data_IF_610482867254
#
_entry.id   IF_610482867254
#
_cell.length_a   1.000
_cell.length_b   1.000
_cell.length_c   1.000
_cell.angle_alpha   90.00
_cell.angle_beta   90.00
_cell.angle_gamma   90.00
#
_symmetry.space_group_name_H-M   'P 1'
#
loop_
_entity.id
_entity.type
_entity.pdbx_description
1 polymer ?
#
# COMPACT_ATOMS: atom_id res chain seq x y z
N UNK A 1 -74.72 22.52 13.52
CA UNK A 1 -74.33 22.41 14.69
C UNK A 1 -72.73 21.93 14.22
N UNK A 2 -72.21 21.74 13.25
CA UNK A 2 -70.82 21.06 12.75
C UNK A 2 -69.79 22.18 12.74
N UNK A 3 -70.38 23.85 12.94
CA UNK A 3 -69.43 24.70 11.74
C UNK A 3 -68.71 25.05 13.49
N UNK A 4 -68.99 25.21 14.47
CA UNK A 4 -68.07 25.82 15.57
C UNK A 4 -66.87 24.58 16.32
N UNK A 5 -67.12 22.96 15.89
CA UNK A 5 -66.17 22.08 16.43
C UNK A 5 -64.91 22.17 16.12
N UNK A 6 -65.25 22.59 14.64
CA UNK A 6 -63.76 22.36 13.88
C UNK A 6 -62.79 23.94 13.70
N UNK A 7 -63.55 25.02 14.23
CA UNK A 7 -62.50 26.20 14.36
C UNK A 7 -61.81 26.26 15.69
N UNK A 8 -62.26 25.33 16.63
CA UNK A 8 -61.63 24.97 18.08
C UNK A 8 -60.54 23.76 18.21
N UNK A 9 -60.88 22.99 17.24
CA UNK A 9 -59.14 21.98 16.56
C UNK A 9 -58.45 22.34 15.77
N UNK A 10 -58.31 23.95 14.96
CA UNK A 10 -57.50 24.28 14.56
C UNK A 10 -56.91 25.07 15.16
N UNK A 11 -57.28 25.97 16.14
CA UNK A 11 -56.73 26.49 17.21
C UNK A 11 -56.20 26.02 18.33
N UNK A 12 -55.94 24.46 18.32
CA UNK A 12 -55.03 23.89 19.19
C UNK A 12 -53.95 23.33 18.08
N UNK A 13 -53.60 22.98 17.33
CA UNK A 13 -52.62 23.04 16.50
C UNK A 13 -51.64 24.20 16.54
N UNK A 14 -51.91 25.59 16.18
CA UNK A 14 -50.78 26.64 16.13
C UNK A 14 -50.30 27.15 17.23
N UNK A 15 -50.53 26.50 18.57
CA UNK A 15 -49.76 26.61 19.63
C UNK A 15 -48.21 25.82 20.35
N UNK A 16 -48.24 25.17 19.06
CA UNK A 16 -46.71 24.12 19.61
C UNK A 16 -45.11 24.54 18.84
N UNK A 17 -45.30 26.35 18.30
CA UNK A 17 -44.30 26.82 17.65
C UNK A 17 -44.32 28.04 17.63
N UNK A 18 -43.86 28.47 18.67
CA UNK A 18 -43.80 30.61 19.11
C UNK A 18 -43.09 30.51 16.98
N UNK A 19 -44.26 32.17 16.83
CA UNK A 19 -44.20 32.58 15.26
C UNK A 19 -42.87 32.82 15.60
N UNK A 20 -42.18 33.08 15.90
CA UNK A 20 -40.14 33.75 15.93
C UNK A 20 -39.43 33.18 16.20
N UNK A 21 -39.10 31.86 15.87
CA UNK A 21 -38.35 30.89 16.18
C UNK A 21 -37.35 31.17 15.08
N UNK A 22 -37.71 31.37 13.54
CA UNK A 22 -37.35 31.48 12.34
C UNK A 22 -36.18 33.06 12.44
N UNK A 23 -36.54 33.59 13.49
CA UNK A 23 -35.46 35.10 13.69
C UNK A 23 -34.77 35.25 14.90
N UNK A 24 -34.37 33.89 15.77
CA UNK A 24 -33.51 33.86 16.75
C UNK A 24 -32.44 33.06 16.91
N UNK A 25 -32.85 31.95 15.63
CA UNK A 25 -31.49 31.00 15.62
C UNK A 25 -30.24 31.84 14.95
N UNK A 26 -29.27 32.40 15.87
CA UNK A 26 -27.57 32.85 15.30
C UNK A 26 -27.07 31.66 14.34
N UNK A 27 -27.33 32.24 12.96
CA UNK A 27 -26.81 31.28 12.08
C UNK A 27 -25.48 30.92 12.12
N UNK A 28 -24.86 31.83 12.22
CA UNK A 28 -23.08 31.43 12.87
C UNK A 28 -23.04 30.51 13.88
N UNK A 29 -23.65 30.08 14.97
CA UNK A 29 -23.34 28.68 16.12
C UNK A 29 -24.25 27.43 15.40
N UNK A 30 -25.17 27.15 14.30
CA UNK A 30 -25.65 26.16 13.62
C UNK A 30 -24.58 26.17 12.82
N UNK A 31 -24.10 26.81 11.96
CA UNK A 31 -23.20 26.39 10.79
C UNK A 31 -22.25 25.84 11.69
N UNK A 32 -21.29 26.67 12.62
CA UNK A 32 -20.27 26.27 13.45
C UNK A 32 -20.62 24.81 13.68
N UNK A 33 -21.77 24.35 14.51
CA UNK A 33 -22.32 22.99 14.81
C UNK A 33 -21.99 21.89 13.81
N UNK A 34 -22.88 22.37 12.75
CA UNK A 34 -23.17 21.18 11.69
C UNK A 34 -21.81 21.56 10.90
N UNK A 35 -20.89 22.12 10.88
CA UNK A 35 -19.44 21.80 10.69
C UNK A 35 -18.50 21.19 11.48
N UNK A 36 -18.98 21.33 12.80
CA UNK A 36 -18.24 20.27 13.96
C UNK A 36 -18.96 18.54 13.68
N UNK A 37 -20.27 18.28 13.52
CA UNK A 37 -20.83 17.30 13.41
C UNK A 37 -20.21 16.81 12.00
N UNK A 38 -19.71 17.38 10.57
CA UNK A 38 -19.47 16.81 10.03
C UNK A 38 -17.96 16.69 9.90
N UNK A 39 -17.21 17.34 10.59
CA UNK A 39 -16.06 17.04 11.18
C UNK A 39 -16.03 15.44 11.47
N UNK A 40 -16.78 15.90 12.46
CA UNK A 40 -16.72 13.98 13.15
C UNK A 40 -17.30 13.28 12.98
N UNK A 41 -18.24 13.17 11.64
CA UNK A 41 -19.17 12.33 10.80
C UNK A 41 -17.86 11.67 10.00
N UNK A 42 -17.07 12.47 9.40
CA UNK A 42 -16.22 12.62 8.37
C UNK A 42 -15.32 11.67 9.22
N UNK A 43 -14.42 12.12 10.54
CA UNK A 43 -13.61 11.40 11.30
C UNK A 43 -13.95 9.79 12.04
N UNK A 44 -15.14 9.77 12.10
CA UNK A 44 -15.82 8.61 12.50
C UNK A 44 -16.15 7.22 10.94
N UNK A 45 -16.13 7.91 9.80
CA UNK A 45 -15.99 7.62 8.00
C UNK A 45 -14.62 6.93 7.96
N UNK A 46 -13.76 7.93 8.40
CA UNK A 46 -12.26 7.55 8.16
C UNK A 46 -11.26 6.85 8.96
N UNK A 47 -11.85 6.69 10.10
CA UNK A 47 -11.61 5.90 11.53
C UNK A 47 -13.24 4.63 11.77
N UNK A 48 -13.30 3.89 10.62
CA UNK A 48 -14.31 2.66 11.03
C UNK A 48 -13.40 1.98 11.64
N UNK A 49 -13.44 1.14 12.95
CA UNK A 49 -12.74 0.29 13.09
C UNK A 49 -12.51 -1.49 12.54
N UNK A 50 -11.68 -1.84 12.22
CA UNK A 50 -11.24 -2.84 11.66
C UNK A 50 -12.52 -4.30 11.69
N UNK A 51 -12.82 -3.94 12.71
CA UNK A 51 -13.91 -4.81 13.63
C UNK A 51 -15.06 -4.98 13.01
N UNK A 52 -15.53 -3.90 11.88
CA UNK A 52 -16.71 -3.75 10.99
C UNK A 52 -16.34 -4.58 9.70
N UNK A 53 -15.07 -4.78 9.16
CA UNK A 53 -15.31 -5.56 7.99
C UNK A 53 -14.49 -7.21 8.41
N UNK A 54 -14.80 -7.80 9.96
CA UNK A 54 -14.67 -8.95 10.38
C UNK A 54 -15.91 -10.12 10.55
N UNK A 55 -16.99 -8.73 10.36
CA UNK A 55 -18.17 -9.76 10.21
C UNK A 55 -18.98 -9.30 9.02
N UNK A 56 -17.84 -9.73 7.68
CA UNK A 56 -18.49 -9.79 6.05
C UNK A 56 -18.25 -11.31 6.05
N UNK A 57 -19.92 -11.51 4.92
CA UNK A 57 -19.74 -12.59 4.40
C UNK A 57 -18.84 -13.26 3.51
N UNK A 58 -17.52 -12.48 3.17
CA UNK A 58 -16.58 -12.53 2.29
C UNK A 58 -15.20 -12.87 3.67
N UNK A 59 -15.00 -12.58 4.69
CA UNK A 59 -14.12 -13.30 5.23
C UNK A 59 -14.83 -14.44 6.32
N UNK A 60 -15.93 -14.40 6.50
CA UNK A 60 -16.47 -15.79 6.73
C UNK A 60 -16.46 -17.01 5.58
N UNK A 61 -16.57 -16.36 4.54
CA UNK A 61 -15.99 -17.94 3.52
C UNK A 61 -14.58 -17.84 3.64
N UNK A 62 -13.91 -16.90 3.50
CA UNK A 62 -12.18 -16.96 4.15
C UNK A 62 -11.90 -17.88 5.39
N UNK A 63 -12.75 -17.49 6.57
CA UNK A 63 -12.55 -18.45 7.39
C UNK A 63 -12.91 -19.95 7.37
N UNK A 64 -14.11 -20.33 6.82
CA UNK A 64 -14.54 -21.92 6.79
C UNK A 64 -13.21 -22.29 5.49
N UNK A 65 -12.67 -21.78 4.92
CA UNK A 65 -11.73 -22.12 4.18
C UNK A 65 -10.45 -22.35 4.83
N UNK A 66 -10.27 -21.81 5.74
CA UNK A 66 -9.13 -22.36 7.02
C UNK A 66 -7.87 -21.56 6.61
N UNK A 67 -7.42 -21.13 5.51
CA UNK A 67 -6.28 -20.58 5.14
C UNK A 67 -6.15 -19.47 3.89
N UNK A 68 -5.53 -18.08 4.49
CA UNK A 68 -5.51 -17.08 3.55
C UNK A 68 -3.92 -17.49 2.91
N UNK A 69 -3.77 -17.32 1.77
CA UNK A 69 -2.87 -17.91 0.59
C UNK A 69 -2.41 -16.59 -0.03
N UNK A 70 -0.67 -15.89 0.69
CA UNK A 70 -0.57 -14.71 -0.26
C UNK A 70 0.78 -14.70 -1.11
N UNK A 71 0.47 -14.13 -2.25
CA UNK A 71 1.46 -14.12 -3.33
C UNK A 71 2.52 -13.77 -2.53
N UNK A 72 3.86 -14.01 -2.74
CA UNK A 72 5.13 -12.99 -1.90
C UNK A 72 6.44 -13.16 -3.61
N UNK A 73 7.37 -12.42 -3.31
CA UNK A 73 8.29 -12.90 -4.21
C UNK A 73 9.71 -13.08 -3.58
N UNK A 74 10.26 -14.08 -4.05
CA UNK A 74 11.10 -15.24 -3.15
C UNK A 74 12.37 -14.72 -3.41
N UNK A 75 12.87 -14.69 -1.97
CA UNK A 75 14.85 -14.21 -1.80
C UNK A 75 15.04 -12.74 -1.65
N UNK A 76 14.01 -12.10 -1.43
CA UNK A 76 14.04 -10.47 -1.68
C UNK A 76 14.79 -10.16 0.03
N UNK A 77 15.23 -9.50 0.37
CA UNK A 77 16.30 -9.03 1.33
C UNK A 77 15.52 -8.29 2.50
N UNK A 78 15.00 -9.11 3.32
CA UNK A 78 14.03 -8.55 4.43
C UNK A 78 12.48 -8.34 4.31
N UNK A 79 11.86 -8.32 3.07
CA UNK A 79 10.88 -9.14 2.75
C UNK A 79 10.28 -10.41 2.90
N UNK A 80 10.81 -11.05 1.82
CA UNK A 80 10.69 -12.50 2.59
C UNK A 80 12.56 -12.98 1.62
N UNK A 81 13.55 -13.53 3.03
CA UNK A 81 14.59 -14.91 3.04
C UNK A 81 13.93 -15.89 3.45
N UNK A 82 14.10 -16.94 3.43
CA UNK A 82 14.17 -18.32 3.14
C UNK A 82 12.85 -18.35 4.22
N UNK A 83 11.78 -17.93 4.01
CA UNK A 83 10.86 -18.01 4.60
C UNK A 83 10.41 -17.21 5.73
N UNK A 84 10.95 -16.36 5.64
CA UNK A 84 11.38 -15.52 7.17
C UNK A 84 11.44 -13.97 6.39
N UNK A 85 10.62 -13.21 7.35
CA UNK A 85 10.81 -11.42 6.88
C UNK A 85 9.43 -10.59 6.93
N UNK A 86 9.32 -9.71 6.56
CA UNK A 86 8.28 -8.65 6.65
C UNK A 86 6.95 -9.38 6.45
N UNK A 87 6.95 -9.88 4.98
CA UNK A 87 5.87 -10.35 4.59
C UNK A 87 5.07 -11.57 4.98
N UNK A 88 6.06 -12.25 5.86
CA UNK A 88 5.81 -13.23 6.78
C UNK A 88 5.42 -13.04 8.62
N UNK A 89 6.01 -11.38 8.54
CA UNK A 89 5.15 -11.01 9.67
C UNK A 89 3.67 -10.64 9.57
N UNK A 90 3.37 -9.98 8.47
CA UNK A 90 2.22 -9.94 7.79
C UNK A 90 1.29 -10.71 7.65
N UNK A 91 1.52 -11.57 7.01
CA UNK A 91 1.21 -13.48 7.10
C UNK A 91 0.51 -13.58 8.54
N UNK A 92 1.54 -13.92 9.32
CA UNK A 92 1.30 -13.97 10.59
C UNK A 92 0.18 -13.27 11.45
N UNK A 93 0.04 -11.85 10.92
CA UNK A 93 -0.42 -10.49 11.86
C UNK A 93 -2.10 -10.84 11.39
N UNK A 94 -2.19 -10.88 9.81
CA UNK A 94 -3.29 -11.06 9.19
C UNK A 94 -4.32 -12.20 9.78
N UNK A 95 -3.26 -13.46 10.11
CA UNK A 95 -3.72 -14.75 10.43
C UNK A 95 -4.31 -14.60 11.85
N UNK A 96 -3.88 -14.19 12.62
CA UNK A 96 -4.33 -13.77 13.86
C UNK A 96 -5.60 -13.09 13.64
N UNK A 97 -5.79 -11.81 12.85
CA UNK A 97 -6.61 -10.84 12.61
C UNK A 97 -8.11 -11.98 12.29
N UNK A 98 -8.01 -12.24 11.32
CA UNK A 98 -9.17 -13.58 10.61
C UNK A 98 -9.44 -14.43 11.23
N UNK A 99 -8.57 -15.18 11.38
CA UNK A 99 -8.59 -16.80 12.31
C UNK A 99 -8.54 -17.03 13.83
N UNK A 100 -8.01 -15.92 14.75
CA UNK A 100 -8.20 -15.87 15.44
C UNK A 100 -6.62 -17.16 16.13
N UNK A 101 -5.80 -17.13 15.25
CA UNK A 101 -4.82 -18.87 14.99
C UNK A 101 -3.22 -18.06 14.04
N UNK A 102 -2.28 -18.36 14.46
CA UNK A 102 -0.78 -18.01 14.36
C UNK A 102 -0.96 -18.90 12.62
N UNK A 103 -1.56 -19.63 12.06
CA UNK A 103 -0.94 -20.71 11.36
C UNK A 103 -2.53 -20.79 9.77
N UNK A 104 -3.20 -19.85 10.02
CA UNK A 104 -4.32 -19.82 9.32
C UNK A 104 -3.73 -18.66 7.58
N UNK A 105 -2.72 -18.41 7.55
CA UNK A 105 -1.98 -18.14 6.41
C UNK A 105 -0.65 -18.71 6.18
N UNK A 106 -0.80 -18.58 5.06
CA UNK A 106 0.65 -19.00 4.13
C UNK A 106 1.69 -18.49 3.17
N UNK A 107 1.97 -18.12 2.65
CA UNK A 107 3.44 -17.38 1.65
C UNK A 107 3.61 -18.28 0.74
N UNK A 108 3.42 -17.97 -0.68
CA UNK A 108 3.79 -18.63 -1.80
C UNK A 108 4.52 -18.06 -2.71
N UNK A 109 5.55 -18.78 -3.37
CA UNK A 109 6.20 -18.04 -3.99
C UNK A 109 5.57 -17.99 -4.98
N UNK A 110 5.18 -16.75 -5.89
CA UNK A 110 5.29 -16.03 -7.47
C UNK A 110 6.46 -15.55 -8.00
N UNK A 111 6.20 -14.97 -9.40
CA UNK A 111 6.50 -14.41 -9.87
C UNK A 111 5.90 -13.41 -10.68
N UNK A 112 6.13 -12.00 -11.30
CA UNK A 112 5.43 -11.23 -12.01
C UNK A 112 5.02 -11.71 -13.09
N UNK A 113 5.49 -12.89 -13.49
CA UNK A 113 4.46 -13.62 -15.09
C UNK A 113 3.87 -14.75 -14.56
N UNK A 114 3.78 -15.09 -13.27
CA UNK A 114 2.90 -16.49 -12.88
C UNK A 114 1.66 -15.62 -11.88
N UNK A 115 1.66 -14.60 -11.15
CA UNK A 115 0.66 -13.90 -10.35
C UNK A 115 -0.54 -14.23 -10.64
N UNK A 116 -0.79 -12.89 -11.76
CA UNK A 116 -2.10 -13.17 -12.88
C UNK A 116 -2.87 -14.56 -12.60
N UNK A 117 -1.69 -15.61 -13.38
CA UNK A 117 -2.74 -16.91 -13.43
C UNK A 117 -2.33 -17.60 -12.40
N UNK A 118 -1.64 -17.89 -11.02
CA UNK A 118 -1.89 -18.19 -10.04
C UNK A 118 -3.10 -17.31 -8.96
N UNK A 119 -3.72 -16.06 -9.01
CA UNK A 119 -4.47 -15.40 -8.49
C UNK A 119 -5.75 -16.35 -9.32
N UNK A 120 -5.44 -16.53 -10.48
CA UNK A 120 -7.04 -16.51 -11.50
C UNK A 120 -7.26 -17.92 -11.09
N UNK A 121 -6.67 -19.05 -10.89
CA UNK A 121 -6.34 -20.02 -10.59
C UNK A 121 -6.95 -20.59 -8.50
N UNK A 122 -7.26 -19.49 -8.18
CA UNK A 122 -7.34 -19.51 -6.57
C UNK A 122 -6.42 -19.89 -6.36
N UNK A 123 -4.78 -20.05 -6.63
CA UNK A 123 -3.74 -20.82 -5.75
C UNK A 123 -3.23 -19.95 -5.05
N UNK A 124 -3.95 -18.25 -5.02
CA UNK A 124 -3.34 -17.50 -4.05
C UNK A 124 -4.53 -16.64 -3.91
N UNK A 125 -4.51 -15.73 -2.69
CA UNK A 125 -6.10 -15.19 -2.44
C UNK A 125 -5.44 -13.50 -3.10
N UNK A 126 -4.33 -12.69 -2.25
CA UNK A 126 -3.85 -12.00 -2.66
C UNK A 126 -1.96 -12.04 -2.79
N UNK A 127 -1.91 -10.72 -3.53
CA UNK A 127 -0.20 -10.76 -3.63
C UNK A 127 0.45 -9.51 -2.77
N UNK A 128 1.49 -9.38 -2.43
CA UNK A 128 2.15 -8.30 -2.41
C UNK A 128 3.15 -7.69 -3.30
N UNK A 129 2.93 -7.11 -3.77
CA UNK A 129 4.21 -6.55 -4.60
C UNK A 129 4.11 -4.72 -4.85
N UNK A 130 4.92 -4.29 -5.94
CA UNK A 130 4.71 -2.88 -6.49
C UNK A 130 3.34 -2.97 -7.20
N UNK A 131 2.79 -1.92 -7.21
CA UNK A 131 1.55 -1.75 -8.26
C UNK A 131 1.77 -1.58 -9.60
N UNK A 132 3.12 -1.60 -10.55
CA UNK A 132 3.42 -1.20 -11.52
C UNK A 132 2.44 -2.18 -12.66
N UNK A 133 2.23 -3.28 -12.16
CA UNK A 133 2.05 -4.32 -13.33
C UNK A 133 0.88 -5.36 -13.10
N UNK A 134 0.27 -5.21 -12.05
CA UNK A 134 -1.33 -5.11 -12.14
C UNK A 134 -2.45 -4.51 -12.16
N UNK A 135 -2.20 -3.31 -12.68
CA UNK A 135 -3.16 -2.34 -12.99
C UNK A 135 -3.48 -2.66 -13.94
N UNK A 136 -4.49 -4.29 -14.51
CA UNK A 136 -5.76 -4.46 -15.36
C UNK A 136 -6.86 -4.04 -14.95
N UNK A 137 -7.85 -4.34 -15.57
CA UNK A 137 -9.28 -4.47 -15.08
C UNK A 137 -9.05 -5.92 -14.48
N UNK A 138 -9.42 -5.32 -12.92
CA UNK A 138 -10.07 -6.16 -12.19
C UNK A 138 -9.51 -6.80 -11.11
N UNK A 139 -8.59 -6.10 -10.71
CA UNK A 139 -7.41 -6.15 -9.50
C UNK A 139 -7.84 -4.69 -9.38
N UNK A 140 -7.82 -4.38 -7.52
CA UNK A 140 -7.73 -3.99 -6.73
C UNK A 140 -6.21 -3.95 -5.58
N UNK A 141 -6.22 -2.93 -4.92
CA UNK A 141 -5.32 -2.30 -3.92
C UNK A 141 -5.55 -2.12 -2.62
N UNK A 142 -5.00 -2.25 -1.78
CA UNK A 142 -4.71 -1.64 -0.43
C UNK A 142 -4.65 0.27 -1.03
N UNK A 143 -4.95 0.97 -0.29
CA UNK A 143 -5.05 2.35 -0.16
C UNK A 143 -3.53 2.72 0.73
N UNK A 144 -2.92 2.19 1.67
CA UNK A 144 -2.04 1.95 2.47
C UNK A 144 -0.82 1.26 2.05
N UNK A 145 0.46 1.76 1.74
CA UNK A 145 1.32 1.18 1.22
C UNK A 145 1.78 0.32 2.75
N UNK A 146 2.31 -0.97 2.23
CA UNK A 146 2.94 -2.73 2.88
C UNK A 146 3.96 -1.72 3.44
N UNK A 147 4.98 -1.63 2.04
CA UNK A 147 6.30 -1.39 2.84
C UNK A 147 6.75 -0.17 1.53
N UNK A 148 7.57 0.83 1.85
CA UNK A 148 8.45 1.90 0.62
C UNK A 148 9.59 1.42 0.67
N UNK A 149 10.09 1.02 -0.52
CA UNK A 149 11.40 0.60 -0.51
C UNK A 149 11.92 1.85 -1.77
N UNK A 150 13.50 2.20 -1.06
CA UNK A 150 14.14 3.35 -1.53
C UNK A 150 14.32 2.58 -2.94
N UNK A 151 14.82 3.52 -3.75
CA UNK A 151 15.26 3.21 -5.21
C UNK A 151 16.63 3.91 -5.02
N UNK A 152 17.94 2.72 -5.04
CA UNK A 152 18.97 3.24 -4.88
C UNK A 152 19.74 2.73 -6.22
N UNK A 153 21.04 3.36 -6.35
CA UNK A 153 22.11 3.19 -7.60
C UNK A 153 22.83 1.64 -6.78
N UNK A 154 23.49 0.93 -7.50
CA UNK A 154 24.04 -0.21 -7.09
C UNK A 154 25.15 -0.31 -8.53
N UNK A 155 26.29 -0.43 -7.47
CA UNK A 155 27.36 -0.76 -8.78
C UNK A 155 29.47 -0.87 -8.43
N UNK A 156 30.16 -0.98 -8.65
CA UNK A 156 31.46 -1.23 -8.44
C UNK A 156 31.72 0.44 -8.08
N UNK A 157 31.30 1.02 -9.05
CA UNK A 157 31.47 2.50 -8.61
C UNK A 157 30.18 3.57 -9.10
N UNK A 158 29.48 3.88 -7.80
CA UNK A 158 28.30 4.78 -7.88
C UNK A 158 28.47 6.27 -8.02
N UNK A 159 28.04 6.51 -9.25
CA UNK A 159 27.64 8.61 -9.28
C UNK A 159 27.52 8.90 -8.27
N UNK A 160 28.11 10.05 -8.01
CA UNK A 160 27.04 10.83 -6.61
C UNK A 160 26.20 11.67 -7.24
N UNK A 161 24.98 11.68 -6.94
CA UNK A 161 23.67 12.60 -6.96
C UNK A 161 23.97 13.72 -7.88
N UNK A 162 24.99 14.34 -7.94
CA UNK A 162 24.89 15.59 -8.02
C UNK A 162 25.67 15.48 -10.11
N UNK A 163 26.44 13.99 -9.97
CA UNK A 163 27.04 13.87 -11.14
C UNK A 163 26.56 12.81 -12.15
N UNK A 164 24.87 12.69 -11.67
CA UNK A 164 24.18 11.43 -12.79
C UNK A 164 23.96 12.31 -14.15
N UNK A 165 24.70 13.14 -15.16
CA UNK A 165 24.22 14.06 -15.64
C UNK A 165 25.13 12.89 -16.88
N UNK A 166 24.14 12.34 -18.26
CA UNK A 166 25.54 11.51 -19.55
C UNK A 166 25.63 10.65 -18.75
N UNK A 167 25.42 9.99 -17.48
CA UNK A 167 25.67 8.52 -16.77
C UNK A 167 24.49 7.51 -16.99
N UNK A 168 25.35 6.54 -17.72
CA UNK A 168 24.05 5.48 -18.04
C UNK A 168 23.55 4.27 -17.23
N UNK A 169 22.61 4.56 -16.86
CA UNK A 169 21.75 3.66 -15.55
C UNK A 169 20.79 2.79 -16.18
N UNK A 170 21.08 1.45 -15.86
CA UNK A 170 20.82 0.24 -16.07
C UNK A 170 19.67 -0.15 -15.19
N UNK A 171 18.17 0.03 -15.83
CA UNK A 171 16.82 -0.45 -15.00
C UNK A 171 16.24 -2.18 -15.55
N UNK A 172 15.56 -2.50 -14.80
CA UNK A 172 14.86 -3.78 -15.48
C UNK A 172 13.71 -2.91 -16.16
N UNK A 173 13.03 -2.85 -17.17
CA UNK A 173 12.39 -2.74 -17.76
C UNK A 173 11.12 -3.09 -17.27
N UNK A 174 9.97 -1.93 -17.54
CA UNK A 174 8.23 -2.90 -16.53
C UNK A 174 8.61 -2.55 -15.90
N UNK A 175 9.31 -2.27 -14.90
CA UNK A 175 9.37 -2.15 -13.03
C UNK A 175 9.02 -0.58 -12.68
N UNK A 176 8.44 -0.72 -11.74
CA UNK A 176 8.44 0.80 -10.75
C UNK A 176 9.90 1.43 -10.39
N UNK A 177 10.70 0.48 -10.84
CA UNK A 177 12.23 1.36 -10.65
C UNK A 177 12.15 1.98 -12.17
N UNK A 178 11.75 1.55 -12.94
CA UNK A 178 11.97 2.29 -14.28
C UNK A 178 11.07 3.06 -14.16
N UNK A 179 9.37 3.86 -13.93
CA UNK A 179 9.24 4.49 -13.46
C UNK A 179 9.26 5.35 -12.53
N UNK A 180 10.56 5.04 -11.50
CA UNK A 180 11.02 5.67 -10.70
C UNK A 180 12.46 6.41 -11.18
N UNK A 181 12.91 5.61 -12.40
CA UNK A 181 14.08 6.61 -12.27
C UNK A 181 13.66 7.77 -13.61
N UNK A 182 12.80 6.96 -14.42
CA UNK A 182 11.90 7.69 -15.50
C UNK A 182 11.72 9.09 -14.72
N UNK A 183 10.35 9.32 -13.64
CA UNK A 183 9.85 10.63 -13.20
C UNK A 183 11.22 11.44 -12.85
N UNK A 184 11.99 10.72 -11.78
CA UNK A 184 13.71 11.33 -12.02
C UNK A 184 14.25 11.74 -12.91
N UNK A 185 14.37 11.48 -14.01
CA UNK A 185 15.06 11.80 -15.06
C UNK A 185 14.23 13.35 -15.30
N UNK A 186 13.10 12.88 -16.00
CA UNK A 186 12.18 14.06 -16.12
C UNK A 186 12.18 15.43 -15.15
N UNK A 187 11.94 15.45 -13.95
CA UNK A 187 11.59 16.05 -12.54
C UNK A 187 12.80 16.93 -12.35
N UNK A 188 14.28 16.45 -12.46
CA UNK A 188 15.29 17.06 -12.27
C UNK A 188 16.17 17.57 -13.35
N UNK A 189 15.83 17.25 -14.90
CA UNK A 189 15.98 17.77 -16.17
C UNK A 189 17.02 17.11 -16.28
N UNK A 190 17.27 15.68 -15.58
CA UNK A 190 19.09 15.22 -15.62
C UNK A 190 18.63 14.48 -17.07
N UNK A 191 19.79 14.82 -17.79
CA UNK A 191 20.45 14.34 -18.91
C UNK A 191 21.03 12.75 -18.69
N UNK A 192 20.49 12.07 -17.71
CA UNK A 192 21.01 9.87 -17.49
C UNK A 192 20.45 9.53 -19.19
N UNK A 193 21.35 8.73 -18.98
CA UNK A 193 20.83 7.56 -19.92
C UNK A 193 19.87 6.33 -19.55
N UNK A 194 18.58 6.39 -19.71
CA UNK A 194 17.90 5.04 -19.20
C UNK A 194 18.81 4.10 -20.29
N UNK A 195 18.80 2.56 -19.23
CA UNK A 195 19.33 1.71 -19.98
C UNK A 195 18.10 0.44 -19.58
N UNK A 196 17.59 -0.03 -20.52
CA UNK A 196 16.38 -1.03 -20.26
C UNK A 196 16.98 -2.46 -19.91
N UNK A 197 16.87 -3.48 -19.47
CA UNK A 197 17.20 -4.96 -19.56
C UNK A 197 15.76 -5.85 -19.35
N UNK A 198 15.90 -6.97 -19.41
CA UNK A 198 14.89 -7.93 -19.45
C UNK A 198 14.76 -8.69 -18.22
N UNK A 199 16.03 -8.89 -17.53
CA UNK A 199 16.27 -9.27 -16.14
C UNK A 199 17.88 -8.75 -15.46
N UNK A 200 17.71 -9.40 -14.11
CA UNK A 200 17.91 -8.69 -12.95
C UNK A 200 19.85 -9.37 -13.26
N UNK A 201 19.74 -10.33 -14.33
CA UNK A 201 20.87 -11.50 -14.55
C UNK A 201 21.87 -10.49 -15.56
N UNK A 202 21.25 -9.85 -16.44
CA UNK A 202 21.95 -9.56 -17.99
C UNK A 202 22.12 -7.96 -17.20
N UNK A 203 21.27 -6.98 -16.67
CA UNK A 203 21.48 -5.84 -16.17
C UNK A 203 22.86 -5.97 -15.28
N UNK A 204 23.30 -6.95 -14.06
CA UNK A 204 24.13 -6.82 -13.25
C UNK A 204 25.65 -7.45 -14.04
N UNK A 205 25.42 -8.03 -15.04
CA UNK A 205 26.47 -8.92 -16.64
C UNK A 205 27.16 -7.31 -17.08
N UNK A 206 26.06 -6.06 -17.30
CA UNK A 206 26.24 -4.68 -18.19
C UNK A 206 26.88 -3.92 -17.22
N UNK A 207 26.55 -4.09 -15.86
CA UNK A 207 27.54 -3.59 -14.75
C UNK A 207 28.91 -3.73 -14.05
N UNK A 208 28.75 -5.40 -14.76
CA UNK A 208 30.45 -5.82 -13.99
C UNK A 208 31.38 -5.61 -15.15
N UNK A 209 30.31 -5.04 -16.58
CA UNK A 209 31.19 -5.34 -17.76
C UNK A 209 31.79 -3.64 -17.92
N UNK A 210 31.01 -2.47 -17.27
CA UNK A 210 31.18 -1.41 -17.30
C UNK A 210 30.97 -0.51 -18.54
N UNK A 211 29.69 -1.37 -19.29
CA UNK A 211 28.77 -1.51 -19.93
C UNK A 211 28.02 -0.31 -19.38
N UNK A 212 27.08 -0.20 -18.34
CA UNK A 212 26.86 1.27 -17.47
C UNK A 212 27.38 1.29 -16.62
N UNK A 213 27.16 2.69 -15.59
CA UNK A 213 27.88 3.08 -14.50
C UNK A 213 27.44 2.69 -13.48
N UNK A 214 25.98 2.66 -13.31
CA UNK A 214 25.67 1.90 -12.20
C UNK A 214 23.94 0.99 -12.16
N UNK A 215 23.67 0.11 -11.86
CA UNK A 215 22.07 -0.39 -11.92
C UNK A 215 21.20 0.63 -10.93
N UNK A 216 19.66 1.17 -11.49
CA UNK A 216 18.51 1.61 -10.58
C UNK A 216 17.87 0.31 -9.81
N UNK A 217 17.45 0.25 -8.81
CA UNK A 217 16.27 -0.76 -8.06
C UNK A 217 15.80 -0.89 -7.02
N UNK A 218 15.13 -1.16 -6.40
CA UNK A 218 15.03 -1.05 -4.80
C UNK A 218 16.24 -1.96 -4.06
N UNK A 219 15.99 -0.86 -3.12
CA UNK A 219 17.05 -1.27 -1.79
C UNK A 219 17.42 -2.55 -1.42
N UNK A 220 15.88 -3.33 -0.92
CA UNK A 220 15.88 -4.43 -1.15
C UNK A 220 16.58 -5.80 -1.95
N UNK A 221 16.57 -5.44 -3.27
CA UNK A 221 16.37 -6.28 -4.10
C UNK A 221 18.31 -5.71 -4.71
N UNK A 222 18.65 -4.64 -4.44
CA UNK A 222 19.73 -4.55 -4.30
C UNK A 222 20.63 -5.33 -3.31
N UNK A 223 20.27 -5.19 -1.99
CA UNK A 223 21.25 -5.89 -0.93
C UNK A 223 20.46 -7.52 -1.33
N UNK A 224 19.73 -7.75 -2.27
CA UNK A 224 19.86 -9.33 -2.66
C UNK A 224 20.63 -9.48 -3.79
N UNK A 225 20.85 -8.86 -4.33
CA UNK A 225 21.47 -9.17 -5.25
C UNK A 225 23.37 -8.88 -5.70
N UNK A 226 23.75 -7.77 -4.44
CA UNK A 226 24.96 -7.45 -4.65
C UNK A 226 26.09 -8.10 -4.54
N UNK A 227 27.02 -8.66 -5.46
CA UNK A 227 28.06 -8.97 -5.60
C UNK A 227 29.59 -8.57 -4.43
N UNK A 228 30.44 -9.38 -4.47
CA UNK A 228 31.74 -8.70 -3.53
C UNK A 228 32.15 -7.87 -4.19
N UNK A 229 32.19 -5.94 -3.80
CA UNK A 229 32.50 -5.29 -4.33
C UNK A 229 31.42 -4.35 -4.67
N UNK A 230 30.59 -4.94 -5.11
CA UNK A 230 29.65 -3.37 -5.22
C UNK A 230 29.21 -2.70 -4.07
N UNK A 231 28.74 -1.61 -4.40
CA UNK A 231 28.21 -0.41 -3.47
C UNK A 231 27.05 -0.07 -3.88
N UNK A 232 26.48 0.63 -2.49
CA UNK A 232 25.01 1.16 -2.87
C UNK A 232 24.86 2.60 -2.61
N UNK A 233 24.60 3.13 -2.94
CA UNK A 233 24.39 4.27 -3.08
C UNK A 233 23.51 4.95 -1.75
N UNK A 234 24.21 5.82 -1.31
CA UNK A 234 23.59 6.66 0.14
C UNK A 234 22.56 7.26 -0.40
N UNK A 235 21.93 7.58 -0.95
CA UNK A 235 20.56 8.17 -1.73
C UNK A 235 19.89 7.50 -2.50
N UNK A 236 18.75 7.79 -2.55
CA UNK A 236 17.61 7.50 -3.10
C UNK A 236 17.19 8.46 -4.42
N UNK A 237 16.94 7.97 -5.61
CA UNK A 237 16.09 8.60 -6.86
C UNK A 237 14.98 8.57 -6.85
N UNK A 238 13.92 8.11 -5.84
CA UNK A 238 12.79 8.24 -5.17
C UNK A 238 12.40 6.83 -4.67
N UNK A 239 10.86 6.05 -4.37
CA UNK A 239 10.37 4.93 -3.87
C UNK A 239 10.02 4.87 -4.67
N UNK A 240 9.48 2.77 -4.09
CA UNK A 240 8.86 2.20 -4.75
C UNK A 240 7.89 1.32 -3.92
N UNK A 241 6.64 1.64 -3.80
CA UNK A 241 5.64 1.13 -3.22
C UNK A 241 4.88 -0.37 -3.15
N UNK A 242 5.23 -0.95 -2.06
CA UNK A 242 4.37 -2.58 -1.91
C UNK A 242 3.26 -2.47 -1.05
N UNK A 243 2.19 -2.90 -2.26
CA UNK A 243 0.61 -2.87 -1.50
C UNK A 243 0.17 -4.14 -1.53
N UNK A 244 -0.69 -4.72 -0.98
CA UNK A 244 -1.71 -5.94 -1.13
C UNK A 244 -2.50 -5.65 -2.67
N UNK A 245 -2.24 -6.58 -2.90
CA UNK A 245 -3.42 -6.57 -4.36
C UNK A 245 -4.24 -7.98 -4.47
N UNK A 246 -5.60 -7.85 -4.79
CA UNK A 246 -6.66 -8.90 -4.63
C UNK A 246 -7.12 -8.48 -6.39
N UNK A 247 -8.57 -9.58 -6.73
CA UNK A 247 -9.17 -9.24 -7.19
C UNK A 247 -10.29 -8.56 -6.84
N UNK A 248 -11.36 -8.06 -7.44
CA UNK A 248 -12.74 -7.61 -7.06
C UNK A 248 -13.69 -8.26 -5.65
N UNK A 249 -13.13 -10.01 -6.13
CA UNK A 249 -13.78 -10.96 -4.82
C UNK A 249 -13.08 -10.76 -4.16
N UNK A 250 -12.04 -10.01 -3.88
CA UNK A 250 -11.11 -9.79 -2.16
C UNK A 250 -11.42 -8.46 -1.75
N UNK A 251 -12.21 -7.59 -1.85
CA UNK A 251 -12.51 -6.04 -1.99
C UNK A 251 -12.73 -6.14 -0.23
N UNK A 252 -13.16 -6.68 0.21
CA UNK A 252 -13.41 -6.59 1.77
C UNK A 252 -12.11 -7.18 2.86
N UNK A 253 -11.37 -8.03 2.13
CA UNK A 253 -10.52 -8.76 2.81
C UNK A 253 -9.66 -7.44 2.40
N UNK A 254 -9.23 -6.61 1.54
CA UNK A 254 -8.15 -5.34 0.92
C UNK A 254 -8.76 -4.39 2.05
N UNK A 255 -9.94 -3.95 2.21
CA UNK A 255 -10.58 -3.41 3.05
C UNK A 255 -9.98 -3.29 4.69
N UNK A 256 -9.91 -4.92 5.29
CA UNK A 256 -9.66 -5.49 6.29
C UNK A 256 -8.04 -4.90 5.97
N UNK A 257 -7.43 -5.43 5.10
CA UNK A 257 -5.88 -5.78 5.55
C UNK A 257 -5.33 -3.80 5.52
N UNK A 258 -6.17 -3.14 4.41
CA UNK A 258 -6.02 -2.01 4.64
C UNK A 258 -5.74 -0.93 6.08
N UNK A 259 -7.28 -1.29 6.82
CA UNK A 259 -7.29 -0.90 8.20
C UNK A 259 -6.73 -1.25 9.14
N UNK A 260 -5.83 -2.73 9.26
CA UNK A 260 -5.29 -2.85 9.67
C UNK A 260 -3.48 -2.37 9.80
N UNK A 261 -3.01 -2.29 8.52
CA UNK A 261 -2.11 -1.70 8.25
C UNK A 261 -1.90 -0.34 8.50
N UNK A 262 -3.38 0.41 8.86
CA UNK A 262 -3.29 2.22 9.39
C UNK A 262 -3.21 1.87 10.99
N UNK A 263 -3.71 0.65 11.41
CA UNK A 263 -3.80 0.79 12.87
C UNK A 263 -2.18 0.05 13.06
N UNK A 264 -1.84 -0.61 12.63
CA UNK A 264 -0.54 -0.83 13.08
C UNK A 264 0.48 0.07 12.75
N UNK A 265 0.48 1.03 11.56
CA UNK A 265 1.32 1.80 11.62
C UNK A 265 1.19 2.72 12.81
N UNK A 266 0.02 3.21 13.17
CA UNK A 266 -0.38 3.88 14.52
C UNK A 266 0.27 3.69 15.94
N UNK A 267 0.09 1.94 16.26
CA UNK A 267 0.66 1.92 16.93
C UNK A 267 2.26 1.41 16.75
N UNK A 268 2.79 1.61 16.17
CA UNK A 268 4.13 1.41 15.89
C UNK A 268 4.42 0.09 15.56
N UNK A 269 3.62 -0.89 15.84
CA UNK A 269 3.99 -2.23 14.83
C UNK A 269 4.27 -2.47 13.58
N UNK A 270 4.12 -1.48 12.54
CA UNK A 270 4.84 -1.79 11.34
C UNK A 270 6.19 -1.43 11.36
N UNK A 271 6.77 -0.34 12.31
CA UNK A 271 8.05 0.47 12.36
C UNK A 271 8.52 -0.64 13.51
N UNK A 272 8.07 -1.89 14.21
CA UNK A 272 8.82 -2.37 15.02
C UNK A 272 9.73 -3.57 13.73
N UNK A 273 8.22 -4.02 12.72
CA UNK A 273 9.43 -4.92 12.03
C UNK A 273 9.70 -4.57 11.01
N UNK A 274 9.56 -3.62 10.70
CA UNK A 274 11.21 -2.63 9.63
C UNK A 274 12.27 -2.52 10.38
N UNK A 275 12.48 -2.31 11.92
CA UNK A 275 13.81 -2.79 12.45
C UNK A 275 13.93 -3.92 12.68
N UNK A 276 13.14 -4.80 12.57
CA UNK A 276 13.70 -5.92 13.13
C UNK A 276 14.42 -6.90 11.42
N UNK A 277 13.67 -6.44 10.61
CA UNK A 277 14.19 -7.03 9.35
C UNK A 277 14.94 -5.84 8.59
N UNK A 278 15.62 -5.28 9.38
CA UNK A 278 16.40 -3.82 8.58
C UNK A 278 15.97 -3.63 7.68
N UNK A 279 14.90 -3.47 7.60
CA UNK A 279 13.71 -2.59 6.80
C UNK A 279 14.02 -0.69 7.24
N UNK A 280 13.84 -0.07 7.80
CA UNK A 280 14.12 1.49 8.38
C UNK A 280 15.94 1.90 7.40
N UNK A 281 15.93 2.88 7.08
CA UNK A 281 16.59 3.56 6.24
C UNK A 281 16.45 4.61 6.05
N UNK A 282 17.94 5.54 6.49
CA UNK A 282 17.63 6.99 6.47
C UNK A 282 18.86 7.40 5.40
N UNK A 283 18.14 8.05 4.33
CA UNK A 283 18.72 7.97 3.08
C UNK A 283 18.19 9.26 2.66
N UNK A 284 19.19 10.10 3.42
CA UNK A 284 19.44 12.12 3.20
C UNK A 284 19.96 12.01 1.95
#
# INVERSE_FOLDING_TARGET
METKFNKKVQKHRRRLLPDNWQEKLPLRPVLFLLGMLLVVFVAILVNQPADSYLNNAEIDVLRRKGTLRVGVDENVYGLNQNGAGLEQALCSALSEVIFNSTDGCETKAVTRHTVAWQMSEGNIDVVIMSLDKLTGKGYLSTETPFYRDPCVLMGYTVPKKADLAQKRIAVLHDTAACDVLTKYQQDEENALEIVPYAAYYDMLVAVRAGSVDAACMPRTMALSHRDKGMVISGYALGTVEYHVIGTNEQKDLLSLIDSQLIAWANDGTLRKWYETYDLLYDLS
#
